data_IF_020132482440
#
_entry.id   IF_020132482440
#
_cell.length_a   1.000
_cell.length_b   1.000
_cell.length_c   1.000
_cell.angle_alpha   90.00
_cell.angle_beta   90.00
_cell.angle_gamma   90.00
#
_symmetry.space_group_name_H-M   'P 1'
#
loop_
_entity.id
_entity.type
_entity.pdbx_description
1 polymer ?
#
# COMPACT_ATOMS: atom_id res chain seq x y z
N UNK A 1 -10.65 27.24 8.57
CA UNK A 1 -10.22 26.58 8.03
C UNK A 1 -10.63 25.03 8.74
N UNK A 2 -11.00 24.60 7.78
CA UNK A 2 -11.52 23.21 7.47
C UNK A 2 -10.77 22.75 8.28
N UNK A 3 -11.23 21.15 9.48
CA UNK A 3 -9.82 20.36 9.35
C UNK A 3 -10.01 19.31 8.25
N UNK A 4 -10.83 19.21 7.28
CA UNK A 4 -10.50 18.66 6.09
C UNK A 4 -9.27 19.10 5.35
N UNK A 5 -9.64 20.32 5.53
CA UNK A 5 -8.17 21.03 4.52
C UNK A 5 -6.83 20.10 5.09
N UNK A 6 -7.01 19.98 6.52
CA UNK A 6 -5.83 18.98 6.36
C UNK A 6 -5.86 18.06 6.38
N UNK A 7 -6.45 17.40 5.77
CA UNK A 7 -6.48 16.11 6.25
C UNK A 7 -6.05 15.76 4.67
N UNK A 8 -5.07 15.98 4.15
CA UNK A 8 -4.53 15.23 2.62
C UNK A 8 -5.00 14.06 2.48
N UNK A 9 -4.81 12.72 3.94
CA UNK A 9 -5.40 11.49 3.41
C UNK A 9 -6.45 11.56 2.74
N UNK A 10 -7.32 12.27 3.41
CA UNK A 10 -8.58 12.27 2.36
C UNK A 10 -9.06 12.45 0.91
N UNK A 11 -8.09 13.30 0.38
CA UNK A 11 -7.89 12.81 -0.90
C UNK A 11 -7.33 11.86 -1.28
N UNK A 12 -8.22 11.73 -2.33
CA UNK A 12 -8.04 10.10 -2.98
C UNK A 12 -7.10 10.32 -4.16
N UNK A 13 -5.77 9.98 -4.44
CA UNK A 13 -5.05 10.61 -5.51
C UNK A 13 -6.26 10.26 -6.88
N UNK A 14 -5.85 11.74 -7.43
CA UNK A 14 -6.41 10.87 -9.19
C UNK A 14 -5.97 9.65 -10.13
N UNK A 15 -6.41 8.96 -10.66
CA UNK A 15 -5.33 8.16 -11.42
C UNK A 15 -4.80 8.67 -12.31
N UNK A 16 -4.09 8.37 -12.82
CA UNK A 16 -3.49 9.01 -13.90
C UNK A 16 -4.14 8.54 -14.79
N UNK A 17 -4.23 9.57 -16.38
CA UNK A 17 -4.73 9.07 -17.52
C UNK A 17 -4.09 8.27 -18.09
N UNK A 18 -4.11 7.12 -18.70
CA UNK A 18 -3.18 6.22 -18.75
C UNK A 18 -3.08 6.63 -20.79
N UNK A 19 -4.42 6.68 -21.20
CA UNK A 19 -4.12 7.28 -22.14
C UNK A 19 -3.40 7.87 -23.02
N UNK A 20 -2.66 9.44 -22.18
CA UNK A 20 -1.88 9.87 -22.41
C UNK A 20 -0.74 9.75 -21.96
N UNK A 21 -0.32 8.55 -21.46
CA UNK A 21 0.90 8.13 -21.75
C UNK A 21 1.65 7.24 -22.16
N UNK A 22 2.92 7.42 -22.70
CA UNK A 22 4.04 6.72 -23.39
C UNK A 22 4.04 5.21 -22.91
N UNK A 23 4.59 4.79 -24.06
CA UNK A 23 4.24 2.75 -23.86
C UNK A 23 5.73 2.80 -22.60
N UNK A 24 6.53 4.07 -22.47
CA UNK A 24 7.78 4.18 -21.49
C UNK A 24 6.73 3.93 -20.26
N UNK A 25 6.31 5.04 -20.58
CA UNK A 25 5.88 5.44 -18.77
C UNK A 25 4.70 4.95 -18.08
N UNK A 26 3.96 3.53 -19.13
CA UNK A 26 3.28 2.83 -18.83
C UNK A 26 3.63 1.54 -18.36
N UNK A 27 4.89 1.32 -18.66
CA UNK A 27 5.83 0.37 -18.16
C UNK A 27 6.26 0.31 -17.04
N UNK A 28 6.74 2.23 -16.90
CA UNK A 28 7.36 2.29 -15.25
C UNK A 28 6.20 2.33 -14.34
N UNK A 29 4.85 2.79 -14.61
CA UNK A 29 3.67 2.29 -14.41
C UNK A 29 3.41 1.42 -13.52
N UNK A 30 3.64 0.25 -13.99
CA UNK A 30 3.28 -0.94 -13.82
C UNK A 30 4.66 -1.03 -12.93
N UNK A 31 5.57 -0.79 -13.45
CA UNK A 31 6.66 -1.17 -12.15
C UNK A 31 6.52 -0.48 -10.84
N UNK A 32 6.06 0.19 -10.87
CA UNK A 32 5.69 1.51 -9.52
C UNK A 32 4.87 0.19 -8.59
N UNK A 33 3.82 0.28 -9.83
CA UNK A 33 3.05 -0.37 -8.79
C UNK A 33 3.12 -2.10 -8.57
N UNK A 34 3.76 -2.59 -9.03
CA UNK A 34 4.39 -4.21 -8.67
C UNK A 34 5.12 -3.79 -7.34
N UNK A 35 5.79 -3.08 -7.09
CA UNK A 35 6.82 -2.74 -6.23
C UNK A 35 5.75 -1.93 -5.14
N UNK A 36 5.07 -1.46 -5.09
CA UNK A 36 3.85 -1.49 -3.83
C UNK A 36 3.10 -2.53 -3.55
N UNK A 37 2.72 -3.44 -4.27
CA UNK A 37 2.18 -4.66 -4.06
C UNK A 37 3.42 -5.69 -3.12
N UNK A 38 4.47 -5.77 -3.66
CA UNK A 38 5.04 -6.66 -3.00
C UNK A 38 5.77 -5.66 -1.37
N UNK A 39 5.34 -4.51 -1.11
CA UNK A 39 5.63 -3.71 -0.33
C UNK A 39 4.24 -4.31 0.90
N UNK A 40 3.26 -3.62 0.26
CA UNK A 40 2.27 -4.16 0.94
C UNK A 40 2.04 -5.80 1.54
N UNK A 41 2.52 -6.45 0.56
CA UNK A 41 2.30 -8.18 0.80
C UNK A 41 3.42 -8.13 1.89
N UNK A 42 4.57 -7.67 1.38
CA UNK A 42 5.64 -7.95 2.97
C UNK A 42 5.13 -7.27 4.37
N UNK A 43 4.02 -6.51 4.37
CA UNK A 43 3.62 -6.12 5.78
C UNK A 43 2.47 -6.95 6.28
N UNK A 44 1.71 -7.30 5.16
CA UNK A 44 0.74 -8.56 5.84
C UNK A 44 1.51 -9.42 6.13
N UNK A 45 2.84 -9.89 5.42
CA UNK A 45 3.54 -11.34 6.10
C UNK A 45 4.03 -10.59 7.81
N UNK A 46 4.47 -9.90 7.61
CA UNK A 46 5.28 -9.29 9.38
C UNK A 46 3.92 -9.28 10.42
N UNK A 47 2.65 -8.81 9.49
CA UNK A 47 1.80 -8.73 10.41
C UNK A 47 0.80 -9.51 11.16
N UNK A 48 1.12 -10.90 9.93
CA UNK A 48 0.93 -11.97 10.23
C UNK A 48 1.62 -12.71 11.41
N UNK A 49 2.94 -12.44 11.27
CA UNK A 49 3.96 -13.52 11.84
C UNK A 49 3.95 -12.51 13.00
N UNK A 50 3.75 -11.38 13.66
CA UNK A 50 3.36 -11.02 14.68
C UNK A 50 2.02 -11.71 15.57
N UNK A 51 1.52 -11.87 14.48
CA UNK A 51 -0.26 -12.28 15.44
C UNK A 51 -0.36 -13.61 15.74
N UNK A 52 0.72 -14.63 14.77
CA UNK A 52 0.89 -15.90 15.27
C UNK A 52 2.08 -15.82 16.36
N UNK A 53 2.94 -14.62 16.67
CA UNK A 53 3.83 -14.91 17.67
C UNK A 53 3.14 -14.62 18.70
N UNK A 54 2.10 -14.16 19.33
CA UNK A 54 1.41 -13.39 19.95
C UNK A 54 0.04 -14.95 20.37
N UNK A 55 -0.39 -15.40 19.31
CA UNK A 55 -1.08 -16.47 19.24
C UNK A 55 -0.38 -17.72 20.01
N UNK A 56 0.68 -17.71 19.83
CA UNK A 56 1.54 -18.62 20.65
C UNK A 56 1.87 -18.79 21.57
N UNK A 57 2.36 -17.60 22.38
CA UNK A 57 2.97 -17.02 23.22
C UNK A 57 1.35 -17.18 24.08
N UNK A 58 -0.24 -17.47 23.86
CA UNK A 58 -1.21 -17.30 24.31
C UNK A 58 -1.46 -18.57 24.42
N UNK A 59 -1.20 -19.44 23.46
CA UNK A 59 -1.34 -20.74 23.90
C UNK A 59 -0.54 -21.55 25.14
N UNK A 60 0.92 -20.99 25.12
CA UNK A 60 1.48 -22.01 25.86
C UNK A 60 1.38 -21.67 27.28
N UNK A 61 1.15 -20.45 27.18
CA UNK A 61 0.53 -20.44 28.72
C UNK A 61 -0.04 -20.91 29.12
#
# INVERSE_FOLDING_TARGET
MDPEELEPRKKVPTPPDLDRMSIEELKDYIAGMEAEIARVKAKIEAKKAHLAGAASLFKDG
#
